data_IF_141193098726
#
_entry.id   IF_141193098726
#
_cell.length_a   1.000
_cell.length_b   1.000
_cell.length_c   1.000
_cell.angle_alpha   90.00
_cell.angle_beta   90.00
_cell.angle_gamma   90.00
#
_symmetry.space_group_name_H-M   'P 1'
#
loop_
_entity.id
_entity.type
_entity.pdbx_description
1 polymer ?
#
# COMPACT_ATOMS: atom_id res chain seq x y z
N UNK A 1 -27.98 -50.28 -15.04
CA UNK A 1 -27.23 -49.03 -15.84
C UNK A 1 -27.12 -47.98 -14.91
N UNK A 2 -26.11 -47.56 -14.64
CA UNK A 2 -25.72 -45.99 -13.71
C UNK A 2 -26.58 -44.99 -14.60
N UNK A 3 -27.60 -43.74 -13.97
CA UNK A 3 -27.81 -42.83 -15.28
C UNK A 3 -26.56 -41.65 -14.45
N UNK A 4 -25.99 -41.16 -15.37
CA UNK A 4 -24.80 -40.24 -15.54
C UNK A 4 -25.88 -38.71 -14.92
N UNK A 5 -25.99 -38.32 -14.06
CA UNK A 5 -26.50 -36.93 -13.64
C UNK A 5 -25.51 -35.49 -14.51
N UNK A 6 -26.09 -35.56 -15.48
CA UNK A 6 -25.84 -34.19 -16.49
C UNK A 6 -25.34 -32.66 -15.55
N UNK A 7 -26.65 -33.06 -14.60
CA UNK A 7 -26.68 -31.34 -14.50
C UNK A 7 -25.50 -30.95 -12.80
N UNK A 8 -24.45 -32.09 -12.95
CA UNK A 8 -23.46 -32.05 -12.04
C UNK A 8 -22.20 -31.96 -12.64
N UNK A 9 -22.48 -31.52 -14.39
CA UNK A 9 -21.34 -31.58 -15.07
C UNK A 9 -20.50 -30.34 -15.30
N UNK A 10 -19.28 -30.16 -14.37
CA UNK A 10 -18.85 -28.98 -14.50
C UNK A 10 -17.66 -28.93 -15.95
N UNK A 11 -18.46 -27.43 -16.69
CA UNK A 11 -17.79 -27.36 -18.04
C UNK A 11 -16.44 -26.55 -18.12
N UNK A 12 -15.55 -26.72 -19.01
CA UNK A 12 -14.15 -26.14 -18.75
C UNK A 12 -14.22 -24.74 -18.63
N UNK A 13 -15.52 -23.87 -19.26
CA UNK A 13 -16.02 -22.45 -19.29
C UNK A 13 -16.13 -21.96 -17.51
N UNK A 14 -16.82 -23.43 -16.84
CA UNK A 14 -17.02 -22.66 -15.39
C UNK A 14 -15.60 -22.80 -14.33
N UNK A 15 -14.41 -23.67 -14.67
CA UNK A 15 -13.45 -23.68 -14.32
C UNK A 15 -12.76 -22.69 -14.75
N UNK A 16 -12.63 -22.18 -15.56
CA UNK A 16 -12.12 -20.93 -15.99
C UNK A 16 -12.68 -19.69 -15.58
N UNK A 17 -14.14 -19.47 -15.62
CA UNK A 17 -14.09 -18.63 -14.83
C UNK A 17 -14.28 -18.17 -13.40
N UNK A 18 -14.22 -19.45 -12.37
CA UNK A 18 -14.03 -19.78 -10.82
C UNK A 18 -12.55 -18.99 -11.12
N UNK A 19 -11.46 -19.53 -11.78
CA UNK A 19 -10.02 -18.96 -11.99
C UNK A 19 -10.05 -17.39 -11.82
N UNK A 20 -10.80 -17.52 -12.81
CA UNK A 20 -10.90 -15.79 -13.42
C UNK A 20 -11.34 -14.88 -12.10
N UNK A 21 -12.72 -15.55 -10.73
CA UNK A 21 -13.00 -14.62 -9.96
C UNK A 21 -11.71 -14.67 -8.88
N UNK A 22 -11.59 -16.01 -8.92
CA UNK A 22 -10.19 -15.68 -7.64
C UNK A 22 -9.09 -14.86 -8.29
N UNK A 23 -8.58 -14.77 -8.97
CA UNK A 23 -7.54 -14.11 -9.79
C UNK A 23 -8.18 -13.30 -9.14
N UNK A 24 -9.41 -12.15 -9.87
CA UNK A 24 -9.75 -10.63 -9.34
C UNK A 24 -9.70 -10.32 -7.99
N UNK A 25 -10.16 -11.42 -7.53
CA UNK A 25 -10.32 -11.46 -5.80
C UNK A 25 -8.49 -11.02 -4.93
N UNK A 26 -8.15 -11.69 -5.38
CA UNK A 26 -6.48 -11.48 -5.14
C UNK A 26 -5.83 -10.57 -5.36
N UNK A 27 -6.17 -9.92 -7.02
CA UNK A 27 -5.70 -8.77 -7.11
C UNK A 27 -6.00 -7.36 -6.51
N UNK A 28 -7.49 -7.81 -6.06
CA UNK A 28 -8.49 -6.53 -5.50
C UNK A 28 -8.03 -6.49 -4.04
N UNK A 29 -7.67 -7.97 -3.55
CA UNK A 29 -7.21 -7.60 -2.28
C UNK A 29 -5.45 -6.75 -1.85
N UNK A 30 -4.61 -7.86 -2.70
CA UNK A 30 -3.31 -6.96 -2.62
C UNK A 30 -3.42 -5.42 -3.59
N UNK A 31 -4.50 -4.55 -4.35
CA UNK A 31 -4.37 -3.30 -4.43
C UNK A 31 -4.66 -2.86 -3.29
N UNK A 32 -5.67 -3.28 -2.31
CA UNK A 32 -6.48 -2.69 -0.95
C UNK A 32 -5.54 -2.77 0.08
N UNK A 33 -4.55 -4.02 0.06
CA UNK A 33 -3.68 -3.82 1.28
C UNK A 33 -2.51 -2.86 0.93
N UNK A 34 -1.87 -2.51 -0.14
CA UNK A 34 -1.09 -1.58 -0.91
C UNK A 34 -1.48 -0.13 -0.57
N UNK A 35 -3.16 0.01 -0.94
CA UNK A 35 -3.32 1.21 -0.38
C UNK A 35 -3.49 1.53 0.61
N UNK A 36 -4.16 0.59 1.92
CA UNK A 36 -4.06 0.82 2.96
C UNK A 36 -2.54 1.17 3.31
N UNK A 37 -1.67 0.51 3.42
CA UNK A 37 -0.42 0.62 3.62
C UNK A 37 0.16 2.13 3.50
N UNK A 38 0.13 2.30 1.93
CA UNK A 38 0.41 3.38 1.50
C UNK A 38 -0.75 4.73 2.54
N UNK A 39 -1.57 4.56 2.52
CA UNK A 39 -2.41 5.57 3.29
C UNK A 39 -1.82 6.03 4.58
N UNK A 40 -1.76 4.79 5.59
CA UNK A 40 -0.95 4.91 6.76
C UNK A 40 0.41 5.25 6.87
N UNK A 41 1.39 5.18 5.94
CA UNK A 41 2.91 5.79 5.66
C UNK A 41 2.09 7.48 5.45
N UNK A 42 1.14 7.82 4.38
CA UNK A 42 1.17 9.32 4.50
C UNK A 42 0.86 9.93 5.62
N UNK A 43 -0.22 8.96 6.43
CA UNK A 43 -1.05 9.72 7.45
C UNK A 43 0.31 10.07 8.70
N UNK A 44 1.01 9.18 9.09
CA UNK A 44 2.28 8.51 9.58
C UNK A 44 3.14 10.38 8.99
N UNK A 45 3.79 10.33 8.25
CA UNK A 45 4.56 11.54 7.73
C UNK A 45 3.91 12.86 8.01
N UNK A 46 3.06 12.97 7.45
CA UNK A 46 1.82 14.53 7.17
C UNK A 46 2.19 14.83 8.60
N UNK A 47 1.81 13.90 9.82
CA UNK A 47 1.47 13.81 11.38
C UNK A 47 2.45 14.44 12.01
N UNK A 48 4.17 13.85 11.67
CA UNK A 48 5.05 14.43 12.30
C UNK A 48 5.50 15.75 11.60
N UNK A 49 5.49 16.16 10.18
CA UNK A 49 5.66 17.28 9.60
C UNK A 49 5.09 18.29 9.93
N UNK A 50 3.25 17.91 10.30
CA UNK A 50 2.55 18.89 11.07
C UNK A 50 3.13 19.13 12.47
N UNK A 51 3.24 17.97 13.25
CA UNK A 51 3.78 18.52 14.50
C UNK A 51 5.15 19.15 15.01
N UNK A 52 5.76 18.50 14.07
CA UNK A 52 7.37 19.70 14.16
C UNK A 52 7.23 20.87 13.30
N UNK A 53 6.29 20.94 12.97
CA UNK A 53 5.81 22.94 11.88
C UNK A 53 4.97 23.33 13.14
N UNK A 54 4.42 22.92 14.09
CA UNK A 54 3.88 24.01 15.21
C UNK A 54 5.27 24.22 15.84
N UNK A 55 6.32 23.09 16.31
CA UNK A 55 7.31 23.50 17.17
C UNK A 55 8.04 24.97 16.58
N UNK A 56 8.08 24.60 14.52
CA UNK A 56 9.18 25.74 14.34
C UNK A 56 8.24 27.02 14.69
N UNK A 57 7.13 27.11 14.10
CA UNK A 57 6.48 27.89 13.94
C UNK A 57 6.57 28.98 15.78
N UNK A 58 6.08 27.91 16.88
CA UNK A 58 6.44 28.56 17.67
C UNK A 58 7.62 28.61 18.52
N UNK A 59 8.59 28.92 17.32
CA UNK A 59 10.28 28.60 17.74
C UNK A 59 10.65 28.19 18.99
N UNK A 60 10.47 26.91 18.95
CA UNK A 60 10.30 25.80 20.33
C UNK A 60 11.26 24.99 19.55
N UNK A 61 11.34 24.49 18.46
CA UNK A 61 12.24 23.82 17.77
C UNK A 61 13.71 23.62 18.11
N UNK A 62 14.28 22.35 17.76
CA UNK A 62 15.48 22.17 17.51
C UNK A 62 15.94 22.55 16.18
N UNK A 63 17.34 22.75 15.74
CA UNK A 63 18.34 22.45 14.13
C UNK A 63 17.88 21.56 13.45
N UNK A 64 17.62 20.42 14.32
CA UNK A 64 17.53 18.61 14.04
C UNK A 64 16.42 18.61 13.60
N UNK A 65 15.09 19.31 14.46
CA UNK A 65 13.78 19.07 14.17
C UNK A 65 13.43 19.85 12.92
N UNK A 66 13.73 20.77 12.33
CA UNK A 66 14.26 21.41 11.22
C UNK A 66 14.39 20.95 10.19
N UNK A 67 15.83 20.08 10.06
CA UNK A 67 16.24 19.05 9.43
C UNK A 67 15.44 18.00 9.36
N UNK A 68 14.61 17.67 10.41
CA UNK A 68 13.67 16.48 9.95
C UNK A 68 12.23 16.64 9.59
N UNK A 69 11.90 17.36 9.81
CA UNK A 69 10.98 18.28 8.77
C UNK A 69 10.88 18.47 7.38
N UNK A 70 12.33 19.17 6.82
CA UNK A 70 12.68 19.29 5.49
C UNK A 70 12.58 17.79 5.30
N UNK A 71 13.61 16.97 5.37
CA UNK A 71 13.94 15.71 4.87
C UNK A 71 12.72 14.65 4.77
N UNK A 72 11.22 14.99 5.37
CA UNK A 72 10.53 14.02 5.15
C UNK A 72 9.42 14.80 4.58
N UNK A 73 9.17 15.72 3.94
CA UNK A 73 8.23 16.23 2.98
C UNK A 73 8.31 16.19 1.36
N UNK A 74 10.59 15.55 0.73
CA UNK A 74 10.35 14.26 -0.44
C UNK A 74 9.95 13.53 -0.16
N UNK A 75 10.18 12.47 1.27
CA UNK A 75 9.74 11.06 1.34
C UNK A 75 7.86 11.38 1.12
N UNK A 76 7.40 12.49 1.82
CA UNK A 76 5.99 12.43 1.74
C UNK A 76 5.28 12.40 0.02
N UNK A 77 6.30 13.46 -0.42
CA UNK A 77 5.74 13.30 -2.07
C UNK A 77 5.81 11.94 -2.80
N UNK A 78 7.12 11.48 -2.41
CA UNK A 78 6.82 9.91 -2.76
C UNK A 78 6.09 9.16 -2.58
N UNK A 79 5.56 8.98 -1.31
CA UNK A 79 4.08 8.81 -1.12
C UNK A 79 3.23 8.77 -1.55
N UNK A 80 2.87 9.79 -1.72
CA UNK A 80 1.95 10.86 -2.50
C UNK A 80 1.50 10.48 -4.38
N UNK A 81 2.83 9.88 -5.00
CA UNK A 81 3.18 10.11 -6.00
C UNK A 81 2.68 8.61 -6.09
N UNK A 82 3.38 7.47 -5.56
CA UNK A 82 3.03 5.94 -5.39
C UNK A 82 1.77 6.05 -5.13
N UNK A 83 0.63 6.56 -4.04
CA UNK A 83 -0.92 5.97 -3.91
C UNK A 83 -1.51 6.32 -5.32
N UNK A 84 -1.33 7.38 -6.09
CA UNK A 84 -1.69 8.49 -7.09
C UNK A 84 -1.39 7.19 -8.38
N UNK A 85 0.05 6.21 -8.08
CA UNK A 85 -0.06 5.23 -9.64
C UNK A 85 -0.81 4.21 -9.15
N UNK A 86 -1.08 3.46 -7.29
CA UNK A 86 -1.88 2.60 -7.41
C UNK A 86 -3.06 2.77 -7.89
N UNK A 87 -3.86 4.10 -7.72
CA UNK A 87 -4.90 4.60 -8.25
C UNK A 87 -5.13 3.93 -9.78
N UNK A 88 -4.20 3.47 -10.60
CA UNK A 88 -3.83 3.85 -11.75
C UNK A 88 -4.39 2.17 -12.45
N UNK A 89 -3.44 1.47 -11.15
CA UNK A 89 -3.46 -0.21 -11.42
C UNK A 89 -5.12 -0.91 -12.37
N UNK A 90 -5.79 -0.80 -11.95
CA UNK A 90 -7.34 -1.20 -12.17
C UNK A 90 -7.20 -0.59 -13.90
N UNK A 91 -6.69 -0.07 -14.36
CA UNK A 91 -7.19 0.80 -15.67
C UNK A 91 -5.91 -0.03 -16.76
N UNK A 92 -4.91 -0.49 -16.19
CA UNK A 92 -3.62 -1.47 -17.06
C UNK A 92 -4.89 -2.38 -17.84
N UNK A 93 -4.26 -2.62 -19.26
CA UNK A 93 -4.91 -3.99 -19.60
C UNK A 93 -4.44 -5.01 -19.16
N UNK A 94 -3.69 -5.23 -17.97
CA UNK A 94 -3.31 -6.52 -17.98
C UNK A 94 -3.83 -6.88 -16.53
N UNK A 95 -5.01 -5.88 -16.16
CA UNK A 95 -5.75 -6.09 -15.10
C UNK A 95 -6.64 -7.04 -15.40
N UNK A 96 -6.99 -8.15 -14.72
CA UNK A 96 -6.59 -8.56 -12.93
C UNK A 96 -5.34 -9.42 -13.25
N UNK A 97 -5.11 -9.93 -13.98
CA UNK A 97 -4.18 -11.26 -14.36
C UNK A 97 -2.53 -11.14 -14.10
N UNK A 98 -2.85 -10.21 -14.55
CA UNK A 98 -0.09 -9.71 -14.51
C UNK A 98 -0.84 -8.28 -13.88
N UNK A 99 -1.02 -7.93 -12.93
CA UNK A 99 -1.19 -6.59 -12.45
C UNK A 99 0.23 -5.87 -12.42
N UNK A 100 1.06 -4.80 -13.15
CA UNK A 100 2.01 -4.36 -12.70
C UNK A 100 2.02 -2.75 -11.90
N UNK A 101 2.54 -3.40 -10.85
CA UNK A 101 2.72 -3.10 -9.64
C UNK A 101 4.07 -2.04 -9.53
N UNK A 102 3.23 -0.54 -9.13
CA UNK A 102 4.44 0.78 -8.76
C UNK A 102 5.28 0.32 -8.00
N UNK A 103 6.58 0.61 -7.92
CA UNK A 103 7.53 0.03 -6.67
C UNK A 103 7.57 1.52 -5.24
N UNK A 104 7.24 0.73 -4.20
CA UNK A 104 6.45 1.20 -3.30
C UNK A 104 8.41 1.77 -2.95
N UNK A 105 8.01 3.22 -2.13
CA UNK A 105 9.19 3.94 -1.69
C UNK A 105 9.57 3.49 0.04
N UNK A 106 11.24 4.02 -0.01
CA UNK A 106 11.57 3.55 1.10
C UNK A 106 10.53 4.10 2.61
N UNK A 107 10.31 3.15 3.22
CA UNK A 107 9.99 3.43 4.92
C UNK A 107 10.69 4.81 5.36
N UNK A 108 10.60 6.11 5.56
CA UNK A 108 11.29 6.72 6.20
C UNK A 108 11.58 6.17 8.00
N UNK A 109 12.69 6.35 8.73
CA UNK A 109 12.97 6.28 10.01
C UNK A 109 12.47 7.54 10.76
N UNK A 110 11.63 7.60 11.36
CA UNK A 110 11.27 8.78 12.37
C UNK A 110 11.24 8.42 13.58
N UNK A 111 11.94 9.05 14.42
CA UNK A 111 12.50 8.91 15.87
C UNK A 111 11.56 8.93 16.79
N UNK A 112 10.87 9.82 16.16
CA UNK A 112 9.24 9.94 17.79
C UNK A 112 7.83 8.63 17.51
N UNK A 113 8.13 7.93 16.63
CA UNK A 113 7.63 7.30 15.88
C UNK A 113 7.63 5.69 16.33
N UNK A 114 7.40 4.93 17.56
CA UNK A 114 7.52 3.51 17.89
C UNK A 114 6.77 2.79 16.34
N UNK A 115 8.13 2.79 14.96
CA UNK A 115 8.20 1.26 14.64
C UNK A 115 8.53 -0.05 15.37
N UNK A 116 7.53 -0.63 15.00
CA UNK A 116 7.67 -2.29 15.65
C UNK A 116 8.90 -2.92 15.54
N UNK A 117 9.88 -2.45 15.89
CA UNK A 117 11.42 -2.82 15.77
C UNK A 117 11.08 -4.52 16.54
N UNK A 118 10.88 -5.56 15.55
CA UNK A 118 10.86 -6.40 16.16
C UNK A 118 12.31 -6.95 16.46
N UNK A 119 12.86 -6.30 17.17
CA UNK A 119 14.03 -6.98 18.21
C UNK A 119 14.61 -8.58 17.47
N UNK A 120 15.41 -8.99 16.85
CA UNK A 120 15.84 -10.66 16.90
C UNK A 120 16.56 -10.56 18.41
N UNK A 121 15.84 -11.76 18.74
CA UNK A 121 16.19 -12.38 20.22
C UNK A 121 17.65 -12.33 19.97
N UNK A 122 18.23 -12.54 20.99
CA UNK A 122 19.87 -12.60 20.95
C UNK A 122 19.90 -14.36 21.89
#
# INVERSE_FOLDING_TARGET
>A
MSNIDWTKLITKEMKEAVIAARMLADATSALNSKNGAAASQIARIQDRIETLGYGIEAGEATEQEEAEAAALAPVLKAWKAYKYALGKVTAQPTWHQAPVWPVAPAIPEIAAAPMLLEEPLA
#
